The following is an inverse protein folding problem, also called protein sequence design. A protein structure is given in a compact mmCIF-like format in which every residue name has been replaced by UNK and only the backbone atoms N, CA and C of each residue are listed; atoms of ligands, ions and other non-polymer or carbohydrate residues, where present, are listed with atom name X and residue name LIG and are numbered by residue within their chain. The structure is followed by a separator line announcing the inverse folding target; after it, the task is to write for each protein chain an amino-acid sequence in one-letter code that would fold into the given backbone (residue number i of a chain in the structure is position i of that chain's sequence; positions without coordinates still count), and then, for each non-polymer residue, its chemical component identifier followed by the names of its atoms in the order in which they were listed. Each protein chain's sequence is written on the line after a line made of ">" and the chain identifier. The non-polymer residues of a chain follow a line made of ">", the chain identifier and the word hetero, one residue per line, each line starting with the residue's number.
data_IF_410218530003
#
_entry.id   IF_410218530003
#
_cell.length_a   1.000
_cell.length_b   1.000
_cell.length_c   1.000
_cell.angle_alpha   90.00
_cell.angle_beta   90.00
_cell.angle_gamma   90.00
#
_symmetry.space_group_name_H-M   'P 1'
#
loop_
_entity.id
_entity.type
_entity.pdbx_description
1 polymer ?
#
# COMPACT_ATOMS: atom_id res chain seq x y z
N UNK A 1 11.81 -15.57 -12.81
CA UNK A 1 11.85 -14.01 -13.53
C UNK A 1 12.26 -12.80 -12.81
N UNK A 2 13.03 -12.38 -12.95
CA UNK A 2 13.55 -10.95 -12.06
C UNK A 2 12.61 -9.82 -12.47
N UNK A 3 11.68 -9.48 -12.09
CA UNK A 3 10.73 -8.73 -12.06
C UNK A 3 11.28 -6.88 -12.02
N UNK A 4 11.56 -7.00 -13.66
CA UNK A 4 12.52 -5.10 -13.73
C UNK A 4 11.39 -4.15 -13.23
N UNK A 5 11.64 -3.77 -12.31
CA UNK A 5 10.84 -2.32 -11.78
C UNK A 5 11.60 -1.20 -12.90
N UNK A 6 10.74 -0.74 -13.72
CA UNK A 6 11.42 0.34 -14.32
C UNK A 6 11.62 1.41 -13.83
N UNK A 7 13.23 1.89 -14.13
CA UNK A 7 13.04 3.49 -13.52
C UNK A 7 12.63 4.75 -13.92
N UNK A 8 11.66 5.77 -12.89
CA UNK A 8 10.96 6.90 -13.98
C UNK A 8 11.95 8.06 -12.91
N UNK A 9 12.30 8.99 -14.50
CA UNK A 9 12.54 10.39 -14.18
C UNK A 9 11.34 11.48 -15.12
N UNK A 10 11.62 12.42 -14.35
CA UNK A 10 10.67 13.93 -14.72
C UNK A 10 12.15 14.63 -14.93
N UNK A 11 11.80 15.13 -16.74
CA UNK A 11 13.05 16.12 -17.63
C UNK A 11 12.32 17.21 -17.67
N UNK A 12 12.69 18.27 -17.74
CA UNK A 12 11.71 19.93 -17.70
C UNK A 12 11.67 19.56 -19.29
N UNK A 13 10.21 19.88 -19.99
CA UNK A 13 9.64 19.86 -20.70
C UNK A 13 10.78 20.56 -22.30
N UNK A 14 11.41 21.33 -22.04
CA UNK A 14 12.48 22.20 -22.57
C UNK A 14 13.59 21.23 -22.84
N UNK A 15 14.18 20.25 -22.76
CA UNK A 15 15.26 19.19 -22.95
C UNK A 15 15.06 17.85 -23.62
N UNK A 16 13.44 17.93 -23.64
CA UNK A 16 13.06 17.04 -24.12
C UNK A 16 13.42 16.43 -25.88
N UNK A 17 13.56 17.55 -26.27
CA UNK A 17 13.72 17.60 -28.00
C UNK A 17 15.35 17.05 -28.32
N UNK A 18 15.78 17.30 -27.25
CA UNK A 18 17.43 17.15 -27.06
C UNK A 18 17.50 15.77 -26.82
N UNK A 19 16.97 15.07 -25.89
CA UNK A 19 16.75 13.48 -25.48
C UNK A 19 16.66 13.26 -26.66
N UNK A 20 15.42 13.29 -27.74
CA UNK A 20 15.19 12.33 -28.82
C UNK A 20 15.89 12.94 -30.24
N UNK A 21 16.60 13.88 -30.20
CA UNK A 21 17.66 14.38 -31.12
C UNK A 21 16.61 14.32 -32.66
N UNK A 22 17.54 14.85 -33.67
CA UNK A 22 16.55 14.79 -35.02
C UNK A 22 15.97 13.38 -35.69
N UNK A 23 15.32 12.75 -35.46
CA UNK A 23 14.60 12.02 -35.93
C UNK A 23 14.46 10.76 -35.33
N UNK A 24 14.93 11.04 -33.76
CA UNK A 24 15.04 10.42 -32.57
C UNK A 24 16.14 9.69 -32.68
N UNK A 25 17.01 10.15 -33.62
CA UNK A 25 18.57 9.36 -33.70
C UNK A 25 19.56 9.63 -31.68
N UNK A 26 19.17 10.36 -31.01
CA UNK A 26 20.05 10.39 -30.03
C UNK A 26 19.34 9.29 -29.17
N UNK A 27 18.25 9.34 -28.66
CA UNK A 27 17.00 8.41 -28.48
C UNK A 27 17.64 7.01 -28.60
N UNK A 28 17.34 6.59 -29.85
CA UNK A 28 17.90 5.07 -30.52
C UNK A 28 19.42 4.93 -29.75
N UNK A 29 20.34 5.69 -29.99
CA UNK A 29 21.78 5.65 -29.89
C UNK A 29 21.84 5.47 -27.88
N UNK A 30 20.95 5.99 -26.80
CA UNK A 30 20.59 5.81 -25.70
C UNK A 30 20.56 4.24 -25.56
N UNK A 31 19.04 3.93 -26.29
CA UNK A 31 18.54 3.17 -26.44
C UNK A 31 19.17 1.33 -26.75
N UNK A 32 20.32 2.26 -27.35
CA UNK A 32 21.22 0.54 -27.88
C UNK A 32 22.62 0.51 -27.64
N UNK A 33 22.77 1.83 -26.78
CA UNK A 33 24.40 1.71 -25.94
C UNK A 33 23.64 1.13 -24.81
N UNK A 34 22.55 1.28 -23.68
CA UNK A 34 22.22 0.69 -22.89
C UNK A 34 21.64 0.01 -22.56
N UNK A 35 20.93 -0.66 -23.92
CA UNK A 35 19.90 -1.89 -23.75
C UNK A 35 19.20 -1.45 -23.05
N UNK A 36 18.32 -0.63 -23.08
CA UNK A 36 17.33 0.02 -22.42
C UNK A 36 15.85 0.31 -23.39
N UNK A 37 14.83 -0.12 -23.17
CA UNK A 37 13.52 1.04 -23.93
C UNK A 37 13.30 2.05 -23.15
N UNK A 38 13.09 3.34 -23.80
CA UNK A 38 12.94 4.49 -23.29
C UNK A 38 11.57 4.37 -23.77
N UNK A 39 10.67 5.02 -22.99
CA UNK A 39 9.20 5.52 -23.09
C UNK A 39 8.90 6.80 -22.78
N UNK A 40 8.77 8.06 -23.56
CA UNK A 40 8.90 9.19 -23.34
C UNK A 40 7.27 9.64 -23.23
N UNK A 41 6.54 10.11 -22.45
CA UNK A 41 5.27 10.63 -21.98
C UNK A 41 4.77 11.56 -22.86
N UNK A 42 4.66 11.82 -23.74
CA UNK A 42 4.51 13.44 -24.49
C UNK A 42 3.07 13.85 -24.08
N UNK A 43 2.45 12.93 -24.34
CA UNK A 43 0.46 13.54 -24.48
C UNK A 43 0.01 13.34 -23.34
N UNK A 44 0.14 12.62 -22.14
CA UNK A 44 -0.54 12.57 -20.69
C UNK A 44 -0.60 14.34 -20.22
N UNK A 45 0.54 14.76 -20.34
CA UNK A 45 0.46 16.14 -19.43
C UNK A 45 0.82 17.56 -20.46
N UNK A 46 0.01 17.55 -21.50
CA UNK A 46 0.26 18.67 -22.62
C UNK A 46 0.15 20.08 -21.70
N UNK A 47 0.96 21.06 -21.76
CA UNK A 47 1.91 22.11 -21.20
C UNK A 47 2.41 21.51 -19.72
N UNK A 48 2.83 20.56 -19.00
CA UNK A 48 3.31 20.24 -17.83
C UNK A 48 4.66 21.07 -17.98
N UNK A 49 5.40 21.35 -17.17
CA UNK A 49 7.04 22.29 -17.37
C UNK A 49 8.09 21.12 -17.13
N UNK A 50 7.26 19.80 -16.86
CA UNK A 50 8.45 18.48 -16.65
C UNK A 50 7.27 17.66 -17.62
N UNK A 51 8.52 16.75 -17.82
CA UNK A 51 7.92 15.17 -18.53
C UNK A 51 8.01 14.01 -18.27
N UNK A 52 7.47 13.12 -18.04
CA UNK A 52 7.89 11.30 -17.53
C UNK A 52 8.41 10.77 -18.32
N UNK A 53 9.76 9.89 -18.16
CA UNK A 53 10.42 8.90 -18.60
C UNK A 53 10.41 7.72 -18.29
N UNK A 54 10.25 7.04 -18.50
CA UNK A 54 10.02 5.75 -18.38
C UNK A 54 11.42 4.74 -18.94
N UNK A 55 12.29 3.86 -18.10
CA UNK A 55 13.46 3.10 -18.65
C UNK A 55 13.40 1.84 -17.86
N UNK A 56 13.04 1.26 -19.10
CA UNK A 56 13.01 -0.34 -18.74
C UNK A 56 13.86 -1.11 -19.29
N UNK A 57 15.15 -1.81 -17.93
CA UNK A 57 16.52 -2.62 -18.25
C UNK A 57 16.95 -3.26 -16.88
N UNK A 58 18.29 -3.32 -17.42
CA UNK A 58 18.65 -4.20 -16.08
C UNK A 58 18.66 -2.89 -15.07
N UNK A 59 19.26 -2.74 -13.65
CA UNK A 59 19.55 -1.88 -12.94
C UNK A 59 20.66 -1.08 -13.67
N UNK A 60 21.88 -1.86 -13.99
CA UNK A 60 23.01 -0.97 -14.47
C UNK A 60 22.33 -0.28 -15.81
N UNK A 61 21.87 -0.90 -16.43
CA UNK A 61 21.02 -0.40 -17.96
C UNK A 61 20.18 1.30 -17.82
N UNK A 62 19.46 0.73 -16.99
CA UNK A 62 18.60 2.14 -16.32
C UNK A 62 19.54 3.10 -15.52
N UNK A 63 20.40 2.89 -14.80
CA UNK A 63 21.47 4.16 -14.26
C UNK A 63 22.65 4.46 -15.49
N UNK A 64 22.79 3.94 -16.57
CA UNK A 64 23.29 4.09 -17.57
C UNK A 64 22.73 4.92 -18.33
N UNK A 65 21.14 5.05 -18.90
CA UNK A 65 20.60 5.41 -19.84
C UNK A 65 20.15 6.86 -18.93
N UNK A 66 20.04 6.89 -17.52
CA UNK A 66 19.46 8.04 -16.45
C UNK A 66 20.83 8.87 -16.46
N UNK A 67 22.00 8.54 -16.94
CA UNK A 67 23.05 9.13 -16.60
C UNK A 67 23.22 9.99 -18.02
N UNK A 68 23.34 9.27 -19.22
CA UNK A 68 23.19 9.85 -20.32
C UNK A 68 22.21 10.74 -20.47
N UNK A 69 21.47 10.38 -20.16
CA UNK A 69 19.80 11.63 -20.58
C UNK A 69 20.76 12.93 -19.72
N UNK A 70 20.75 12.68 -18.52
CA UNK A 70 21.61 13.92 -17.34
C UNK A 70 22.27 14.78 -18.30
N UNK A 71 23.15 13.60 -18.89
CA UNK A 71 24.25 14.72 -19.50
C UNK A 71 24.16 15.45 -20.81
N UNK A 72 23.72 14.80 -21.69
CA UNK A 72 22.64 15.25 -22.99
C UNK A 72 21.84 16.66 -22.72
N UNK A 73 20.72 16.76 -21.30
CA UNK A 73 20.13 18.06 -20.88
C UNK A 73 21.49 19.08 -20.44
N UNK A 74 22.56 18.42 -19.36
CA UNK A 74 23.42 19.33 -19.11
C UNK A 74 24.18 20.04 -20.26
N UNK A 75 24.36 19.30 -21.58
CA UNK A 75 25.04 19.83 -22.63
C UNK A 75 24.17 20.78 -23.46
N UNK A 76 22.53 20.55 -23.47
CA UNK A 76 21.66 21.18 -24.11
C UNK A 76 21.50 22.57 -23.36
N UNK A 77 22.19 22.64 -22.39
CA UNK A 77 22.11 23.74 -21.01
C UNK A 77 22.75 24.67 -21.34
N UNK A 78 24.69 24.39 -21.80
CA UNK A 78 25.25 25.21 -22.15
C UNK A 78 25.11 25.83 -23.36
N UNK A 79 24.53 24.61 -24.35
CA UNK A 79 24.10 25.08 -26.06
C UNK A 79 23.36 26.36 -26.17
N UNK A 80 22.32 26.17 -25.05
CA UNK A 80 21.19 27.44 -24.77
C UNK A 80 21.29 28.27 -24.22
N UNK A 81 22.47 28.23 -23.02
CA UNK A 81 23.00 29.09 -22.31
C UNK A 81 21.78 29.30 -20.84
N UNK A 82 20.83 28.08 -20.96
CA UNK A 82 20.50 27.85 -19.09
C UNK A 82 21.24 27.57 -18.27
N UNK A 83 20.67 29.13 -17.26
CA UNK A 83 22.15 28.98 -16.21
C UNK A 83 21.37 28.11 -15.18
N UNK A 84 20.07 27.60 -14.66
CA UNK A 84 19.62 27.07 -13.96
C UNK A 84 20.77 25.94 -13.89
N UNK A 85 21.12 25.09 -12.36
CA UNK A 85 21.23 24.00 -12.24
C UNK A 85 19.95 22.85 -12.55
N UNK A 86 20.30 21.68 -13.18
CA UNK A 86 19.40 21.10 -13.58
C UNK A 86 19.34 19.66 -12.12
N UNK A 87 18.64 19.69 -11.41
CA UNK A 87 18.62 18.61 -10.75
C UNK A 87 18.42 17.28 -11.47
N UNK A 88 18.73 15.68 -10.67
CA UNK A 88 18.54 14.81 -10.91
C UNK A 88 17.07 14.18 -10.64
N UNK A 89 15.56 13.93 -10.72
CA UNK A 89 14.83 14.40 -10.16
C UNK A 89 13.99 12.58 -10.99
N UNK A 90 13.99 11.37 -10.24
CA UNK A 90 13.61 10.58 -10.24
C UNK A 90 12.18 10.19 -9.69
N UNK A 91 11.18 8.96 -9.91
CA UNK A 91 9.87 9.06 -9.27
C UNK A 91 9.85 7.92 -9.06
N UNK A 92 9.41 7.41 -7.51
CA UNK A 92 9.23 6.08 -6.74
C UNK A 92 7.76 6.13 -6.15
N UNK A 93 7.13 4.97 -6.06
CA UNK A 93 6.22 4.78 -5.18
C UNK A 93 6.06 5.05 -3.59
N UNK A 94 5.19 5.80 -3.32
CA UNK A 94 5.23 6.11 -1.47
C UNK A 94 5.78 5.39 -1.36
N UNK A 95 5.50 4.23 -0.57
CA UNK A 95 5.74 2.99 -0.41
C UNK A 95 7.29 2.83 0.22
N UNK A 96 7.89 2.99 -1.33
CA UNK A 96 9.31 2.63 -0.99
C UNK A 96 10.24 4.15 -0.63
N UNK A 97 9.55 5.23 -0.78
CA UNK A 97 9.72 6.21 -0.31
C UNK A 97 9.51 6.58 1.27
N UNK A 98 9.13 5.98 1.78
CA UNK A 98 8.99 6.30 3.19
C UNK A 98 10.39 5.03 3.83
N UNK A 99 10.13 4.09 2.99
CA UNK A 99 11.34 2.93 3.53
C UNK A 99 12.82 3.93 3.58
N UNK A 100 13.25 4.30 2.55
CA UNK A 100 14.17 5.05 2.01
C UNK A 100 14.32 6.01 3.06
N UNK A 101 13.62 7.00 3.03
CA UNK A 101 13.59 8.11 4.36
C UNK A 101 13.97 7.14 5.71
N UNK A 102 13.41 6.09 5.82
CA UNK A 102 13.75 5.77 7.21
C UNK A 102 13.17 6.70 8.66
N UNK A 103 13.48 5.84 9.66
CA UNK A 103 13.29 6.56 10.84
C UNK A 103 13.91 7.60 11.14
N UNK A 104 12.92 9.18 11.54
CA UNK A 104 13.90 10.38 11.48
C UNK A 104 14.43 11.36 10.12
N UNK A 105 14.26 10.24 9.12
CA UNK A 105 15.45 10.88 8.30
C UNK A 105 17.04 10.13 7.88
N UNK A 106 16.78 9.31 8.90
CA UNK A 106 18.38 8.84 9.26
C UNK A 106 18.41 8.23 7.80
N UNK A 107 17.79 6.98 7.28
CA UNK A 107 18.68 6.25 6.13
C UNK A 107 18.92 7.52 4.93
N UNK A 108 17.58 8.59 4.40
CA UNK A 108 17.90 9.68 3.55
C UNK A 108 19.02 10.31 3.81
N UNK A 109 19.54 10.85 4.96
CA UNK A 109 20.51 11.40 5.68
C UNK A 109 22.07 10.73 5.51
N UNK A 110 21.81 9.51 6.02
CA UNK A 110 22.98 8.99 5.00
C UNK A 110 23.60 8.69 3.89
N UNK A 111 22.36 8.71 3.27
CA UNK A 111 22.99 8.52 1.59
C UNK A 111 23.11 9.72 1.60
N UNK A 112 22.65 11.15 1.56
CA UNK A 112 23.50 12.26 1.23
C UNK A 112 24.70 12.26 1.72
N UNK A 113 24.86 11.84 3.27
CA UNK A 113 26.07 12.33 3.35
C UNK A 113 27.08 11.19 2.30
N UNK A 114 26.73 10.03 2.62
CA UNK A 114 27.93 8.50 1.64
C UNK A 114 27.86 9.04 0.33
N UNK A 115 27.48 10.40 -0.70
CA UNK A 115 27.41 10.50 -1.82
C UNK A 115 27.17 11.64 -1.90
N UNK A 116 27.47 12.72 -1.16
CA UNK A 116 27.77 14.16 -1.05
C UNK A 116 27.03 15.06 -2.18
N UNK A 117 25.81 14.36 -1.67
CA UNK A 117 24.23 15.05 -2.08
C UNK A 117 23.40 16.00 -1.68
N UNK A 118 22.39 16.38 -1.95
CA UNK A 118 21.44 17.03 -0.93
C UNK A 118 20.45 16.52 -1.69
N UNK A 119 19.17 16.08 -1.10
CA UNK A 119 18.20 14.36 -1.52
C UNK A 119 17.23 15.52 -1.15
N UNK A 120 16.03 15.94 -1.51
CA UNK A 120 14.87 16.66 -1.03
C UNK A 120 13.70 15.43 -2.30
N UNK A 121 12.36 15.52 -1.19
CA UNK A 121 11.45 14.56 -1.82
C UNK A 121 10.24 15.66 -1.64
N UNK A 122 9.25 14.86 -2.38
CA UNK A 122 8.15 15.90 -2.52
C UNK A 122 7.18 15.86 -1.21
N UNK A 123 6.48 16.88 -0.74
CA UNK A 123 5.39 16.25 0.39
C UNK A 123 4.60 15.49 0.10
N UNK A 124 4.21 14.97 1.02
CA UNK A 124 2.67 13.75 1.35
C UNK A 124 1.78 14.30 0.67
N UNK A 125 1.60 15.85 0.46
CA UNK A 125 0.43 16.66 -0.41
C UNK A 125 0.51 16.78 -1.73
N UNK A 126 1.86 16.41 -2.73
CA UNK A 126 1.92 16.23 -3.50
C UNK A 126 1.36 14.85 -4.70
N UNK A 127 1.09 13.95 -3.70
CA UNK A 127 0.27 12.98 -3.76
C UNK A 127 -1.15 13.26 -4.12
N UNK A 128 -1.85 12.35 -5.17
CA UNK A 128 -3.10 12.19 -5.63
C UNK A 128 -3.14 10.82 -6.16
N UNK A 129 -4.88 10.63 -6.01
CA UNK A 129 -4.80 9.31 -6.37
C UNK A 129 -4.46 8.55 -7.88
N UNK A 130 -4.39 9.56 -8.80
CA UNK A 130 -3.86 9.39 -10.35
C UNK A 130 -2.07 9.32 -10.29
N UNK A 131 -1.60 9.74 -9.13
CA UNK A 131 0.06 9.63 -8.94
C UNK A 131 0.64 9.11 -7.37
N UNK A 132 0.80 7.84 -7.34
CA UNK A 132 1.08 7.57 -6.15
C UNK A 132 2.77 7.36 -6.02
N UNK A 133 3.74 8.29 -6.84
CA UNK A 133 5.10 8.30 -6.96
C UNK A 133 5.10 9.52 -6.48
N UNK A 134 6.38 9.49 -5.67
CA UNK A 134 7.09 11.33 -4.85
C UNK A 134 7.88 11.09 -6.05
N UNK A 135 8.53 12.36 -5.90
CA UNK A 135 9.37 13.13 -6.39
C UNK A 135 10.67 12.75 -5.60
N UNK A 136 11.20 12.37 -6.02
CA UNK A 136 12.84 12.34 -5.34
C UNK A 136 14.00 13.11 -6.46
N UNK A 137 14.33 14.51 -5.73
CA UNK A 137 15.24 15.24 -6.38
C UNK A 137 16.61 15.34 -5.53
N UNK A 138 16.95 14.88 -6.53
CA UNK A 138 18.91 14.95 -5.76
C UNK A 138 19.68 15.98 -6.96
N UNK A 139 20.06 16.97 -5.62
CA UNK A 139 21.00 18.31 -5.98
C UNK A 139 22.46 17.76 -5.81
N UNK A 140 23.65 17.68 -7.05
CA UNK A 140 24.65 17.31 -6.81
C UNK A 140 25.51 17.40 -8.05
N UNK A 141 26.62 16.85 -8.39
CA UNK A 141 27.66 16.68 -9.26
C UNK A 141 26.93 15.32 -9.91
N UNK A 142 27.46 15.49 -11.52
CA UNK A 142 26.71 14.16 -12.19
C UNK A 142 27.60 12.66 -11.78
N UNK A 143 28.54 12.67 -11.08
CA UNK A 143 29.21 11.66 -10.56
C UNK A 143 28.37 11.18 -8.78
N UNK A 144 28.07 12.48 -8.14
CA UNK A 144 27.42 11.97 -6.73
C UNK A 144 26.15 11.85 -7.22
N UNK A 145 25.53 12.51 -7.74
CA UNK A 145 24.12 11.90 -8.54
C UNK A 145 24.00 10.69 -8.58
N UNK A 146 25.08 9.77 -9.51
CA UNK A 146 25.19 8.70 -9.93
C UNK A 146 24.96 7.89 -8.99
N UNK A 147 26.20 8.07 -8.15
CA UNK A 147 26.36 7.22 -6.65
C UNK A 147 24.89 7.07 -5.87
N UNK A 148 24.35 8.43 -5.41
CA UNK A 148 23.15 8.41 -5.26
C UNK A 148 21.79 7.51 -5.72
N UNK A 149 21.54 7.64 -7.20
CA UNK A 149 21.08 6.93 -7.94
C UNK A 149 21.47 5.38 -7.46
N UNK A 150 22.13 5.28 -7.93
CA UNK A 150 22.68 3.96 -7.27
C UNK A 150 22.32 2.81 -5.81
N UNK A 151 22.54 3.94 -4.80
CA UNK A 151 22.11 3.58 -3.67
C UNK A 151 20.94 3.79 -3.41
N UNK A 152 19.89 4.64 -3.86
CA UNK A 152 18.23 4.70 -3.79
C UNK A 152 17.73 3.88 -4.47
N UNK A 153 18.05 3.41 -5.75
CA UNK A 153 17.79 2.20 -6.69
C UNK A 153 17.85 0.65 -5.99
N UNK A 154 19.03 0.47 -5.04
CA UNK A 154 19.19 -0.52 -4.34
C UNK A 154 18.17 -0.84 -3.18
N UNK A 155 17.91 0.46 -2.46
CA UNK A 155 16.99 0.24 -1.12
C UNK A 155 15.23 0.40 -1.80
N UNK A 156 14.97 0.56 -3.47
CA UNK A 156 14.04 0.47 -3.72
C UNK A 156 13.81 -0.79 -3.87
N UNK A 157 14.77 -1.13 -4.85
CA UNK A 157 14.66 -3.16 -5.19
C UNK A 157 14.87 -3.74 -3.80
N UNK A 158 15.41 -3.75 -2.58
CA UNK A 158 15.21 -4.33 -1.69
C UNK A 158 13.74 -4.13 -0.75
N UNK A 159 13.38 -3.14 -0.51
CA UNK A 159 11.84 -2.66 -0.66
C UNK A 159 11.15 -3.38 -1.09
N UNK A 160 11.36 -3.76 -2.47
CA UNK A 160 10.05 -4.29 -3.47
C UNK A 160 10.07 -5.88 -3.26
N UNK A 161 11.56 -6.38 -2.91
CA UNK A 161 11.92 -7.71 -2.53
C UNK A 161 11.06 -7.91 -1.94
N UNK A 162 10.98 -7.60 -0.96
CA UNK A 162 10.70 -7.63 0.50
C UNK A 162 8.96 -7.47 0.45
N UNK A 163 8.56 -6.11 -0.12
CA UNK A 163 7.06 -7.19 -0.09
C UNK A 163 6.92 -8.15 -0.87
N UNK A 164 7.68 -8.51 -2.36
CA UNK A 164 7.36 -9.76 -2.98
C UNK A 164 7.44 -11.03 -2.23
N UNK A 165 8.31 -11.02 -1.88
CA UNK A 165 8.60 -12.17 -0.57
C UNK A 165 7.65 -12.36 0.43
N UNK A 166 6.97 -11.15 1.18
CA UNK A 166 5.81 -11.21 1.83
C UNK A 166 4.69 -11.48 1.45
N UNK A 167 4.41 -10.99 -0.09
CA UNK A 167 3.06 -11.83 -0.59
C UNK A 167 3.05 -13.25 -0.81
N UNK A 168 4.35 -13.48 -1.95
CA UNK A 168 4.40 -14.90 -2.00
C UNK A 168 4.26 -16.23 -0.73
N UNK A 169 4.80 -15.50 0.17
CA UNK A 169 3.98 -16.29 1.36
C UNK A 169 2.95 -16.52 2.33
N UNK A 170 1.94 -15.54 1.22
CA UNK A 170 0.85 -15.54 1.15
C UNK A 170 0.45 -16.31 0.72
N UNK A 171 0.63 -16.53 -0.74
CA UNK A 171 0.29 -17.70 -1.88
C UNK A 171 0.22 -18.89 -1.03
N UNK A 172 1.26 -19.17 -0.50
CA UNK A 172 1.26 -20.78 -0.23
C UNK A 172 0.68 -21.06 1.01
N UNK A 173 0.01 -20.28 1.97
CA UNK A 173 -0.55 -20.10 2.75
C UNK A 173 -2.32 -20.86 2.54
N UNK A 174 -2.86 -19.88 1.53
CA UNK A 174 -3.94 -20.26 1.05
C UNK A 174 -3.75 -21.30 -0.33
N UNK A 175 -4.05 -22.07 -0.61
CA UNK A 175 -3.94 -22.98 -1.54
C UNK A 175 -5.61 -22.59 -2.21
N UNK A 176 -5.59 -22.25 -3.73
CA UNK A 176 -6.84 -22.33 -4.18
C UNK A 176 -7.09 -20.65 -5.05
N UNK A 177 -6.19 -19.24 -4.07
CA UNK A 177 -6.11 -18.41 -4.44
C UNK A 177 -5.50 -17.88 -5.31
N UNK A 178 -6.35 -17.70 -6.45
CA UNK A 178 -5.89 -17.34 -8.45
C UNK A 178 -6.16 -15.35 -8.04
N UNK A 179 -4.93 -14.84 -8.04
CA UNK A 179 -4.86 -13.26 -7.56
C UNK A 179 -5.47 -12.84 -9.71
N UNK A 180 -5.23 -13.67 -10.32
CA UNK A 180 -5.23 -13.31 -11.77
C UNK A 180 -6.72 -13.38 -12.22
N UNK A 181 -8.04 -13.77 -10.94
CA UNK A 181 -9.42 -13.96 -11.39
C UNK A 181 -9.67 -12.54 -10.26
N UNK A 182 -8.94 -11.56 -10.19
CA UNK A 182 -9.25 -10.28 -9.48
C UNK A 182 -9.37 -9.09 -10.06
N UNK A 183 -8.76 -9.57 -11.03
CA UNK A 183 -8.39 -8.34 -12.71
C UNK A 183 -7.30 -7.22 -12.07
N UNK A 184 -6.37 -7.09 -11.10
CA UNK A 184 -5.60 -6.39 -10.81
C UNK A 184 -4.70 -5.84 -11.87
N UNK A 185 -4.60 -6.48 -12.80
CA UNK A 185 -3.61 -6.40 -13.44
C UNK A 185 -4.03 -6.49 -14.83
N UNK A 186 -3.89 -5.48 -16.04
CA UNK A 186 -4.17 -4.89 -17.09
C UNK A 186 -4.15 -6.33 -18.29
N UNK A 187 -5.57 -6.89 -18.71
CA UNK A 187 -5.60 -7.56 -19.66
C UNK A 187 -5.02 -7.81 -20.86
N UNK A 188 -3.55 -8.57 -20.95
CA UNK A 188 -2.90 -8.40 -21.96
C UNK A 188 -2.13 -9.58 -22.45
N UNK A 189 -2.63 -10.84 -22.14
CA UNK A 189 -2.34 -12.27 -23.07
C UNK A 189 -3.34 -13.05 -23.40
N UNK A 190 -3.70 -13.84 -24.45
CA UNK A 190 -4.59 -14.99 -24.83
C UNK A 190 -4.19 -15.96 -24.81
N UNK A 191 -5.15 -16.80 -24.28
CA UNK A 191 -4.48 -18.67 -24.10
C UNK A 191 -5.15 -19.44 -22.81
N UNK A 192 -5.68 -20.17 -23.14
CA UNK A 192 -5.63 -21.24 -21.86
C UNK A 192 -7.01 -21.17 -20.93
N UNK A 193 -8.45 -21.26 -20.97
CA UNK A 193 -9.02 -21.63 -19.98
C UNK A 193 -9.21 -23.22 -20.19
N UNK A 194 -8.95 -24.10 -19.13
CA UNK A 194 -10.07 -25.04 -19.48
C UNK A 194 -11.05 -25.34 -18.88
N UNK A 195 -11.97 -25.83 -19.87
CA UNK A 195 -13.32 -26.85 -19.79
C UNK A 195 -13.71 -27.15 -18.11
N UNK A 196 -15.00 -27.52 -17.83
CA UNK A 196 -15.33 -28.59 -17.06
C UNK A 196 -17.06 -28.92 -17.15
N UNK A 197 -16.92 -29.60 -18.04
CA UNK A 197 -18.19 -30.67 -18.20
C UNK A 197 -18.01 -31.61 -17.50
N UNK A 198 -19.20 -31.99 -16.68
CA UNK A 198 -19.33 -32.73 -15.47
C UNK A 198 -19.66 -34.45 -15.26
N UNK A 199 -19.59 -34.84 -14.54
CA UNK A 199 -20.62 -35.73 -14.15
C UNK A 199 -20.71 -36.27 -12.26
N UNK A 200 -21.87 -36.79 -11.57
CA UNK A 200 -22.06 -36.66 -10.59
C UNK A 200 -22.22 -38.46 -9.94
N UNK A 201 -21.55 -38.48 -8.70
CA UNK A 201 -21.68 -39.63 -7.53
C UNK A 201 -21.71 -39.32 -6.25
N UNK A 202 -22.46 -40.87 -5.04
CA UNK A 202 -22.17 -40.93 -4.18
C UNK A 202 -21.27 -41.16 -3.04
N UNK A 203 -21.34 -40.53 -1.92
CA UNK A 203 -21.55 -41.37 -0.79
C UNK A 203 -20.80 -42.10 -0.24
N UNK A 204 -19.76 -41.41 1.12
CA UNK A 204 -19.94 -42.58 2.21
C UNK A 204 -18.72 -42.56 2.94
N UNK A 205 -18.97 -41.96 4.40
CA UNK A 205 -18.83 -42.37 5.85
C UNK A 205 -16.88 -41.97 5.81
N UNK A 206 -16.61 -41.53 6.80
CA UNK A 206 -16.17 -41.45 7.82
C UNK A 206 -14.66 -41.16 8.17
N UNK A 207 -14.32 -39.97 8.50
CA UNK A 207 -12.67 -39.40 8.54
C UNK A 207 -12.96 -38.06 9.76
N UNK A 208 -12.67 -38.59 11.27
CA UNK A 208 -11.94 -37.58 12.11
C UNK A 208 -12.08 -36.26 11.85
N UNK A 209 -13.03 -35.20 12.34
CA UNK A 209 -13.18 -33.80 12.34
C UNK A 209 -12.21 -33.31 13.07
N UNK A 210 -10.74 -33.15 12.42
CA UNK A 210 -9.80 -32.35 13.43
C UNK A 210 -10.52 -31.15 12.97
N UNK A 211 -10.55 -30.26 14.64
CA UNK A 211 -11.42 -29.20 14.58
C UNK A 211 -10.96 -28.26 13.67
N UNK A 212 -11.37 -27.51 12.70
CA UNK A 212 -11.49 -26.38 11.73
C UNK A 212 -12.10 -25.54 13.12
N UNK A 213 -10.90 -24.32 13.32
CA UNK A 213 -11.51 -23.49 14.20
C UNK A 213 -12.41 -22.45 13.48
N UNK A 214 -13.53 -21.94 13.82
CA UNK A 214 -14.37 -21.09 13.44
C UNK A 214 -13.82 -20.05 12.99
N UNK A 215 -14.12 -19.71 11.69
CA UNK A 215 -13.50 -18.00 10.77
C UNK A 215 -13.62 -17.41 12.73
N UNK A 216 -12.69 -16.61 12.89
CA UNK A 216 -12.46 -15.54 13.11
C UNK A 216 -13.30 -14.35 13.00
N UNK A 217 -14.63 -14.09 13.27
CA UNK A 217 -15.61 -13.11 12.97
C UNK A 217 -14.93 -11.48 13.80
N UNK A 218 -14.80 -10.73 12.94
CA UNK A 218 -14.48 -8.93 13.33
C UNK A 218 -15.66 -8.21 13.49
N UNK A 219 -15.37 -6.91 13.74
CA UNK A 219 -16.36 -5.98 13.77
C UNK A 219 -15.86 -4.62 13.31
N UNK A 220 -16.25 -3.81 12.58
CA UNK A 220 -15.86 -2.16 12.08
C UNK A 220 -16.76 -1.52 12.08
N UNK A 221 -16.73 -0.55 13.18
CA UNK A 221 -17.36 0.45 12.59
C UNK A 221 -17.29 1.70 11.69
N UNK A 222 -17.23 1.49 10.48
CA UNK A 222 -17.25 2.97 9.62
C UNK A 222 -17.86 4.11 9.70
N UNK A 223 -17.58 5.27 9.72
CA UNK A 223 -18.23 6.32 9.64
C UNK A 223 -17.87 7.04 8.60
N UNK A 224 -19.39 7.42 7.60
CA UNK A 224 -19.43 8.08 6.23
C UNK A 224 -20.36 9.34 6.67
N UNK A 225 -20.48 9.88 5.74
CA UNK A 225 -21.48 11.35 5.63
C UNK A 225 -22.72 10.93 6.24
N UNK A 226 -23.74 11.08 6.24
CA UNK A 226 -25.06 11.13 6.63
C UNK A 226 -25.52 11.51 5.35
N UNK A 227 -25.23 12.27 4.45
CA UNK A 227 -26.20 12.27 3.23
C UNK A 227 -25.90 11.09 2.14
N UNK A 228 -24.66 10.18 2.80
CA UNK A 228 -24.85 9.20 1.51
C UNK A 228 -24.57 7.80 1.95
N UNK A 229 -25.62 8.12 3.20
CA UNK A 229 -26.26 6.70 3.82
C UNK A 229 -27.53 6.25 2.49
N UNK A 230 -28.51 7.43 1.89
CA UNK A 230 -29.28 6.70 0.88
C UNK A 230 -28.77 5.99 -0.27
N UNK A 231 -27.17 6.03 -0.79
CA UNK A 231 -26.55 5.71 -1.63
C UNK A 231 -26.26 4.22 -1.39
N UNK A 232 -25.83 4.50 -0.14
CA UNK A 232 -25.32 3.02 0.21
C UNK A 232 -26.40 2.01 0.41
N UNK A 233 -27.45 2.24 0.68
CA UNK A 233 -28.77 1.21 1.52
C UNK A 233 -29.62 1.04 -0.03
N UNK A 234 -29.40 2.04 -0.89
CA UNK A 234 -30.12 2.05 -2.24
C UNK A 234 -31.68 2.06 -2.32
N UNK A 235 -32.38 1.94 -3.29
CA UNK A 235 -34.01 1.95 -3.35
C UNK A 235 -34.47 0.67 -2.66
N UNK A 236 -35.21 0.73 -2.20
CA UNK A 236 -35.71 -0.42 -1.20
C UNK A 236 -35.01 -1.43 -0.38
N UNK A 237 -33.45 -0.82 -0.02
CA UNK A 237 -32.36 -1.70 0.52
C UNK A 237 -31.41 -2.34 -0.59
N UNK A 238 -32.18 -2.48 -1.68
CA UNK A 238 -31.71 -3.70 -2.35
C UNK A 238 -29.65 -3.18 -3.11
N UNK A 239 -29.14 -2.06 -2.85
CA UNK A 239 -27.74 -2.05 -3.01
C UNK A 239 -26.71 -2.55 -1.52
N UNK A 240 -27.44 -2.71 -0.02
CA UNK A 240 -26.77 -2.79 0.91
C UNK A 240 -26.54 -4.31 1.16
N UNK A 241 -28.39 -4.53 0.27
CA UNK A 241 -27.95 -6.39 -0.10
C UNK A 241 -27.51 -7.21 -0.99
N UNK A 242 -27.42 -6.62 -1.59
CA UNK A 242 -26.43 -6.97 -3.02
C UNK A 242 -24.77 -7.05 -2.40
N UNK A 243 -24.53 -5.96 -1.23
CA UNK A 243 -23.53 -6.04 -0.89
C UNK A 243 -23.35 -6.58 0.21
N UNK A 244 -24.15 -6.92 1.20
CA UNK A 244 -23.90 -7.37 2.28
C UNK A 244 -23.12 -9.01 1.79
N UNK A 245 -24.35 -9.71 0.58
CA UNK A 245 -24.04 -10.76 -0.32
C UNK A 245 -22.72 -10.87 -1.15
N UNK A 246 -22.10 -10.12 -1.42
CA UNK A 246 -20.95 -9.56 -2.47
C UNK A 246 -19.93 -9.91 -1.14
N UNK A 247 -19.61 -9.10 -0.04
CA UNK A 247 -19.11 -9.05 0.43
C UNK A 247 -18.92 -10.56 1.53
N UNK A 248 -20.15 -11.41 1.51
CA UNK A 248 -20.28 -12.37 2.87
C UNK A 248 -19.96 -12.04 3.89
N UNK A 249 -20.22 -10.14 4.15
CA UNK A 249 -20.31 -9.60 5.75
C UNK A 249 -21.54 -9.18 6.00
N UNK A 250 -21.98 -9.39 7.31
CA UNK A 250 -23.22 -8.72 7.85
C UNK A 250 -22.64 -7.51 7.56
N UNK A 251 -23.65 -6.55 6.97
CA UNK A 251 -23.88 -4.94 7.13
C UNK A 251 -24.87 -4.31 7.43
N UNK A 252 -24.64 -3.40 8.23
CA UNK A 252 -25.71 -2.45 9.11
C UNK A 252 -25.80 -1.36 9.18
N UNK A 253 -26.75 -0.35 8.85
CA UNK A 253 -26.38 1.15 9.32
C UNK A 253 -27.09 1.55 10.46
N UNK A 254 -26.45 2.10 11.06
CA UNK A 254 -27.26 2.32 12.83
C UNK A 254 -27.56 3.15 12.88
N UNK A 255 -28.43 3.85 13.59
CA UNK A 255 -29.44 4.28 13.74
C UNK A 255 -28.44 5.55 13.90
N UNK A 256 -28.82 7.30 13.63
CA UNK A 256 -28.36 8.75 14.13
C UNK A 256 -28.12 8.37 16.04
N UNK A 257 -27.57 8.95 16.07
CA UNK A 257 -27.02 9.32 17.63
C UNK A 257 -27.74 10.32 17.92
N UNK A 258 -27.50 11.48 16.86
CA UNK A 258 -28.17 13.23 17.26
C UNK A 258 -29.06 13.21 15.76
N UNK A 259 -30.08 14.21 16.20
CA UNK A 259 -31.08 14.51 14.61
C UNK A 259 -30.05 15.24 13.67
N UNK A 260 -29.26 15.98 14.32
CA UNK A 260 -28.24 16.42 13.27
C UNK A 260 -26.53 15.95 13.21
N UNK A 261 -26.70 14.89 13.41
CA UNK A 261 -25.06 14.59 12.87
C UNK A 261 -24.73 14.15 11.66
N UNK A 262 -23.58 14.63 11.42
CA UNK A 262 -23.14 15.02 10.23
C UNK A 262 -22.68 13.46 9.15
N UNK A 263 -22.45 12.56 10.79
CA UNK A 263 -22.14 11.10 10.22
C UNK A 263 -22.89 10.10 10.60
N UNK A 264 -22.51 9.30 9.97
CA UNK A 264 -23.95 7.53 9.93
C UNK A 264 -22.39 6.38 10.34
N UNK A 265 -22.58 5.64 10.85
CA UNK A 265 -22.06 4.22 11.24
C UNK A 265 -22.80 3.22 10.34
N UNK A 266 -21.53 3.17 9.43
CA UNK A 266 -21.91 1.43 8.69
C UNK A 266 -21.32 0.23 9.89
N UNK A 267 -21.72 -0.53 10.77
CA UNK A 267 -21.47 -1.80 11.34
C UNK A 267 -20.91 -2.81 10.36
N UNK A 268 -19.87 -3.67 10.27
CA UNK A 268 -19.42 -4.49 8.89
C UNK A 268 -19.19 -5.60 9.84
N UNK A 269 -19.90 -6.77 10.35
CA UNK A 269 -19.23 -7.63 10.38
C UNK A 269 -18.91 -8.89 9.94
N UNK A 270 -17.55 -9.75 9.63
CA UNK A 270 -17.49 -10.62 9.01
C UNK A 270 -15.86 -11.15 8.83
N UNK A 271 -15.64 -11.73 8.58
CA UNK A 271 -13.85 -12.44 8.26
C UNK A 271 -13.29 -11.02 7.81
N UNK A 272 -11.93 -11.40 7.89
CA UNK A 272 -11.05 -9.99 7.53
C UNK A 272 -11.31 -9.68 6.00
N UNK A 273 -11.01 -10.57 5.17
CA UNK A 273 -11.41 -10.60 3.93
C UNK A 273 -13.41 -10.49 3.25
N UNK A 274 -14.26 -10.51 4.35
CA UNK A 274 -15.35 -9.62 3.84
C UNK A 274 -15.54 -8.37 3.99
N UNK A 275 -14.55 -8.40 5.64
CA UNK A 275 -14.68 -6.90 5.75
C UNK A 275 -13.88 -6.14 4.49
N UNK A 276 -12.73 -6.29 4.11
CA UNK A 276 -12.06 -5.41 2.94
C UNK A 276 -13.01 -5.24 2.28
N UNK A 277 -14.08 -6.49 1.34
CA UNK A 277 -14.51 -6.62 0.38
C UNK A 277 -15.64 -5.16 0.47
N UNK A 278 -16.67 -5.13 1.90
CA UNK A 278 -17.33 -4.45 2.38
C UNK A 278 -16.68 -3.12 2.34
N UNK A 279 -15.54 -2.65 2.68
CA UNK A 279 -15.42 -1.10 3.05
C UNK A 279 -14.97 -0.80 1.30
N UNK A 280 -14.41 -1.86 0.45
CA UNK A 280 -13.47 -1.17 -0.47
C UNK A 280 -14.65 -0.86 -1.34
N UNK A 281 -15.82 -1.62 -1.55
CA UNK A 281 -17.48 -1.16 -1.89
C UNK A 281 -17.79 0.36 -1.84
N UNK A 282 -17.86 0.49 -0.08
CA UNK A 282 -18.60 1.86 0.21
C UNK A 282 -17.58 3.16 -0.28
N UNK A 283 -16.56 2.75 -0.13
CA UNK A 283 -15.33 3.47 -0.13
C UNK A 283 -15.33 4.06 -1.70
N UNK A 284 -15.40 3.39 -3.02
CA UNK A 284 -15.38 2.74 -4.11
C UNK A 284 -17.56 4.17 -4.15
N UNK A 285 -18.05 3.31 -3.52
CA UNK A 285 -19.29 4.13 -3.89
C UNK A 285 -19.46 5.49 -3.40
N UNK A 286 -18.59 6.34 -2.43
CA UNK A 286 -18.68 7.47 -2.19
C UNK A 286 -18.07 8.20 -2.92
N UNK A 287 -17.24 7.40 -3.50
CA UNK A 287 -16.51 8.77 -4.24
C UNK A 287 -17.12 8.52 -5.95
N UNK A 288 -17.59 7.42 -6.61
CA UNK A 288 -18.40 7.46 -7.30
C UNK A 288 -19.69 8.19 -7.39
N UNK A 289 -20.66 8.72 -6.44
CA UNK A 289 -21.75 9.51 -6.12
C UNK A 289 -21.22 10.84 -6.01
N UNK A 290 -20.08 11.03 -6.24
CA UNK A 290 -19.20 12.68 -5.89
C UNK A 290 -19.80 13.50 -4.46
N UNK A 291 -19.86 12.63 -3.45
CA UNK A 291 -19.91 13.10 -2.09
C UNK A 291 -18.28 13.97 -1.47
N UNK A 292 -17.25 13.57 -2.27
CA UNK A 292 -16.22 14.24 -1.82
C UNK A 292 -15.73 14.29 -3.56
N UNK A 293 -14.60 15.75 -3.25
CA UNK A 293 -14.30 16.50 -4.62
C UNK A 293 -14.06 15.95 -5.69
N UNK A 294 -13.95 16.21 -6.81
CA UNK A 294 -12.99 15.04 -7.63
C UNK A 294 -11.89 14.83 -7.48
N UNK A 295 -10.98 16.10 -7.01
CA UNK A 295 -9.25 15.27 -6.75
C UNK A 295 -9.45 15.27 -5.45
N UNK A 296 -10.74 14.79 -4.33
CA UNK A 296 -10.54 14.60 -3.00
C UNK A 296 -10.27 13.18 -2.86
N UNK A 297 -9.40 12.99 -1.86
CA UNK A 297 -9.29 10.89 -1.90
C UNK A 297 -10.78 11.43 -0.55
N UNK A 298 -11.68 10.01 -0.66
CA UNK A 298 -12.34 9.18 0.28
C UNK A 298 -11.33 8.91 1.23
N UNK A 299 -11.48 10.01 2.33
CA UNK A 299 -11.07 9.41 4.02
C UNK A 299 -12.61 9.44 4.84
N UNK A 300 -12.18 8.13 5.76
CA UNK A 300 -13.27 7.62 6.70
C UNK A 300 -12.59 7.42 8.08
N UNK A 301 -13.10 7.78 8.95
CA UNK A 301 -12.99 7.45 10.13
C UNK A 301 -13.05 5.60 10.33
N UNK A 302 -12.92 4.76 10.40
CA UNK A 302 -13.00 3.68 11.21
C UNK A 302 -12.47 3.00 12.76
N UNK A 303 -13.60 2.71 13.22
CA UNK A 303 -13.38 2.49 15.10
C UNK A 303 -13.30 0.59 14.61
N UNK A 304 -11.95 0.00 15.21
CA UNK A 304 -11.96 -1.31 16.04
C UNK A 304 -12.03 -1.61 17.09
N UNK A 305 -12.60 -2.32 17.50
CA UNK A 305 -12.54 -2.82 19.19
C UNK A 305 -11.48 -3.78 19.41
N UNK A 306 -10.69 -3.01 20.49
CA UNK A 306 -9.52 -3.94 20.88
C UNK A 306 -9.70 -4.20 22.32
N UNK A 307 -8.96 -5.46 22.63
CA UNK A 307 -9.25 -5.79 24.51
C UNK A 307 -7.96 -4.53 25.29
N UNK A 308 -9.11 -4.72 26.27
CA UNK A 308 -8.46 -2.52 26.98
C UNK A 308 -6.97 -3.04 27.31
N UNK A 309 -6.53 -4.39 27.64
CA UNK A 309 -4.85 -4.66 28.29
C UNK A 309 -3.80 -5.03 27.11
N UNK A 310 -4.86 -5.01 25.82
CA UNK A 310 -3.64 -4.88 24.37
C UNK A 310 -3.95 -3.82 23.63
N UNK A 311 -4.58 -2.39 24.09
CA UNK A 311 -4.22 -1.27 23.83
C UNK A 311 -2.79 -0.62 24.05
N UNK A 312 -2.59 -0.84 25.31
CA UNK A 312 -1.65 -0.06 25.13
C UNK A 312 0.18 -0.66 24.35
N UNK A 313 -0.22 -1.99 24.06
CA UNK A 313 0.68 -2.18 22.87
C UNK A 313 0.75 -2.10 21.53
N UNK A 314 -0.78 -1.81 21.39
CA UNK A 314 -0.74 -0.88 20.16
C UNK A 314 -0.48 0.51 20.17
N UNK A 315 -0.28 1.52 21.53
CA UNK A 315 0.23 2.71 21.40
C UNK A 315 1.44 2.06 21.94
N UNK A 316 2.23 1.50 22.67
CA UNK A 316 3.67 1.63 22.74
C UNK A 316 4.04 2.23 23.91
N UNK A 317 5.24 2.06 24.08
CA UNK A 317 6.61 2.34 25.26
C UNK A 317 6.58 4.14 24.27
N UNK A 318 6.02 5.24 25.06
CA UNK A 318 6.27 6.21 24.96
C UNK A 318 5.57 6.98 23.44
N UNK A 319 4.18 5.90 22.83
CA UNK A 319 3.37 6.32 21.30
C UNK A 319 4.37 5.54 20.63
N UNK A 320 5.45 5.08 20.88
CA UNK A 320 6.39 4.60 19.32
C UNK A 320 5.60 3.59 18.88
N UNK A 321 4.90 2.82 19.07
CA UNK A 321 4.03 1.69 17.55
C UNK A 321 3.10 2.32 17.12
N UNK A 322 2.45 3.07 18.06
CA UNK A 322 1.40 3.98 17.20
C UNK A 322 1.77 4.71 15.87
N UNK A 323 3.23 5.67 16.28
CA UNK A 323 3.69 6.35 15.52
C UNK A 323 4.43 5.43 14.40
N UNK A 324 4.63 4.54 14.68
CA UNK A 324 5.38 3.59 13.29
C UNK A 324 4.06 3.06 12.42
N UNK A 325 3.01 2.80 13.16
CA UNK A 325 1.50 2.38 12.64
C UNK A 325 1.61 3.56 11.56
N UNK A 326 1.62 4.67 12.04
CA UNK A 326 1.53 5.58 11.20
C UNK A 326 1.55 5.94 10.16
N UNK A 327 3.08 5.84 10.44
CA UNK A 327 4.73 6.11 9.42
C UNK A 327 4.03 4.87 8.12
N UNK A 328 3.95 3.82 8.55
CA UNK A 328 3.61 2.60 7.75
C UNK A 328 2.50 2.72 6.77
N UNK A 329 1.39 2.84 7.43
CA UNK A 329 0.10 2.76 6.88
C UNK A 329 -0.76 4.04 5.93
N UNK A 330 0.20 5.37 6.65
CA UNK A 330 -0.42 6.81 6.18
C UNK A 330 -1.79 7.08 7.06
N UNK A 331 -2.15 6.16 7.57
CA UNK A 331 -3.78 5.92 8.37
C UNK A 331 -2.77 7.21 9.95
N UNK A 332 -4.00 8.00 10.22
CA UNK A 332 -3.69 8.53 11.41
C UNK A 332 -4.43 7.63 12.56
N UNK A 333 -4.32 6.94 13.41
CA UNK A 333 -4.60 6.01 14.58
C UNK A 333 -4.12 6.97 15.64
N UNK A 334 -5.78 6.82 16.37
CA UNK A 334 -5.97 7.39 17.87
C UNK A 334 -6.36 6.10 18.77
N UNK A 335 -5.46 6.15 19.83
CA UNK A 335 -5.82 5.30 20.81
C UNK A 335 -6.48 6.26 22.13
N UNK A 336 -7.73 6.47 22.22
CA UNK A 336 -8.23 7.45 23.36
C UNK A 336 -7.63 7.04 24.84
N UNK A 337 -7.20 8.32 25.42
CA UNK A 337 -6.46 7.44 27.17
C UNK A 337 -7.83 7.59 27.96
N UNK A 338 -8.46 8.10 27.81
CA UNK A 338 -9.61 8.51 28.97
C UNK A 338 -10.89 7.91 28.71
N UNK A 339 -11.25 6.39 27.91
CA UNK A 339 -12.08 5.67 27.72
C UNK A 339 -12.05 4.54 28.54
N UNK A 340 -13.49 4.49 29.27
CA UNK A 340 -13.67 3.57 30.04
C UNK A 340 -14.03 2.08 29.26
N UNK A 341 -13.15 1.13 29.34
CA UNK A 341 -13.87 -0.29 29.18
C UNK A 341 -15.30 -0.80 28.80
N UNK A 342 -15.89 -1.09 27.53
CA UNK A 342 -17.08 -1.63 27.60
C UNK A 342 -17.78 -3.22 28.20
N UNK A 343 -18.62 -3.41 28.16
CA UNK A 343 -19.07 -4.66 28.66
C UNK A 343 -18.07 -5.54 28.86
N UNK A 344 -17.24 -6.21 27.58
CA UNK A 344 -17.03 -7.30 27.31
C UNK A 344 -15.00 -6.84 27.73
N UNK A 345 -15.09 -5.57 28.65
CA UNK A 345 -13.15 -4.97 28.50
C UNK A 345 -12.77 -5.06 27.33
N UNK A 346 -13.32 -4.07 26.24
CA UNK A 346 -12.92 -3.88 24.89
C UNK A 346 -12.92 -1.70 25.13
N UNK A 347 -11.56 -1.63 24.21
CA UNK A 347 -11.91 -0.16 24.28
C UNK A 347 -11.13 -0.21 22.67
N UNK A 348 -11.83 1.23 22.20
CA UNK A 348 -12.08 1.35 20.79
C UNK A 348 -10.39 2.40 20.47
N UNK A 349 -10.12 1.58 18.89
CA UNK A 349 -8.89 2.79 18.61
C UNK A 349 -9.69 2.82 16.84
N UNK A 350 -9.15 4.41 16.84
CA UNK A 350 -9.77 4.76 15.66
C UNK A 350 -8.45 4.88 14.57
N UNK A 351 -9.16 4.83 13.36
CA UNK A 351 -8.24 4.93 12.31
C UNK A 351 -9.24 5.72 11.28
N UNK A 352 -8.08 6.57 10.44
CA UNK A 352 -8.99 7.64 9.60
C UNK A 352 -7.76 7.85 8.72
N UNK A 353 -8.21 7.57 7.60
CA UNK A 353 -7.33 7.42 6.31
C UNK A 353 -8.54 7.24 5.07
N UNK A 354 -7.71 6.85 4.09
CA UNK A 354 -7.65 6.15 3.05
C UNK A 354 -7.85 4.71 2.67
N UNK A 355 -8.42 4.42 1.81
CA UNK A 355 -9.29 2.96 2.03
C UNK A 355 -7.85 2.02 2.37
N UNK A 356 -6.35 2.03 1.53
CA UNK A 356 -5.46 0.81 2.16
C UNK A 356 -5.04 1.13 3.13
N UNK A 357 -4.95 2.49 3.25
CA UNK A 357 -4.19 2.83 4.78
C UNK A 357 -5.11 2.59 5.91
N UNK A 358 -6.42 2.78 5.95
CA UNK A 358 -7.14 1.75 6.68
C UNK A 358 -7.08 0.57 6.78
N UNK A 359 -6.96 -0.26 5.53
CA UNK A 359 -6.22 -1.80 5.98
C UNK A 359 -5.60 -2.23 6.22
N UNK A 360 -4.76 -1.23 5.95
CA UNK A 360 -3.84 -1.87 6.48
C UNK A 360 -2.73 -1.47 7.87
N UNK A 361 -3.45 -0.64 8.47
CA UNK A 361 -3.89 -0.07 9.71
C UNK A 361 -4.83 -1.07 10.59
N UNK A 362 -5.54 -1.51 10.25
CA UNK A 362 -6.54 -2.88 10.64
C UNK A 362 -5.53 -4.09 10.60
N UNK A 363 -5.41 -4.36 9.79
CA UNK A 363 -4.37 -5.66 9.83
C UNK A 363 -3.11 -5.80 10.93
N UNK A 364 -2.42 -4.38 10.64
CA UNK A 364 -1.30 -4.04 11.68
C UNK A 364 -1.51 -4.28 13.06
N UNK A 365 -2.65 -4.03 13.15
CA UNK A 365 -3.63 -3.94 14.58
C UNK A 365 -4.04 -5.22 15.05
N UNK A 366 -4.43 -5.93 14.13
CA UNK A 366 -5.01 -7.27 14.48
C UNK A 366 -3.19 -8.23 15.12
N UNK A 367 -2.20 -7.91 13.71
CA UNK A 367 -1.08 -8.41 14.22
C UNK A 367 -0.87 -8.08 15.85
N UNK A 368 -0.88 -7.70 16.16
CA UNK A 368 -0.17 -6.76 17.64
C UNK A 368 -1.28 -7.27 18.25
N UNK A 369 -2.73 -7.83 18.24
CA UNK A 369 -3.50 -8.44 19.00
C UNK A 369 -3.37 -9.99 18.99
N UNK A 370 -3.18 -10.80 17.70
CA UNK A 370 -2.54 -12.09 17.35
C UNK A 370 -1.36 -12.09 18.57
N UNK A 371 -0.36 -11.52 18.74
CA UNK A 371 1.11 -11.61 19.05
C UNK A 371 0.61 -11.60 20.95
N UNK A 372 -0.72 -10.59 21.22
CA UNK A 372 -0.44 -10.41 22.98
C UNK A 372 -1.17 -11.60 23.40
N UNK A 373 -2.25 -12.14 22.50
CA UNK A 373 -2.86 -13.49 22.91
C UNK A 373 -2.00 -14.59 22.99
N UNK A 374 -1.33 -14.54 21.65
CA UNK A 374 -0.11 -15.80 22.17
C UNK A 374 1.01 -16.01 23.54
N UNK A 375 0.98 -14.54 23.80
CA UNK A 375 1.96 -14.31 25.26
C UNK A 375 1.06 -14.31 26.40
N UNK A 376 -0.08 -14.83 26.45
CA UNK A 376 -0.96 -14.99 27.54
C UNK A 376 -1.59 -16.06 27.92
N UNK A 377 -1.37 -17.09 26.60
CA UNK A 377 -1.57 -18.54 26.67
C UNK A 377 -0.66 -19.00 27.85
N UNK A 378 -1.05 -19.76 28.78
CA UNK A 378 -0.15 -20.59 29.56
C UNK A 378 1.10 -21.43 28.95
N UNK A 379 1.94 -22.05 29.46
CA UNK A 379 2.79 -22.76 29.07
C UNK A 379 2.41 -24.17 29.58
N UNK A 380 2.23 -25.24 28.56
CA UNK A 380 1.62 -26.29 29.30
C UNK A 380 2.68 -26.63 30.32
N UNK A 381 2.38 -27.09 31.87
CA UNK A 381 2.83 -27.33 32.51
C UNK A 381 3.54 -28.86 32.03
N UNK A 382 4.40 -29.38 31.82
CA UNK A 382 5.01 -30.59 31.95
C UNK A 382 4.41 -31.26 32.80
N UNK A 383 3.85 -32.26 32.72
CA UNK A 383 2.98 -33.34 33.74
C UNK A 383 4.21 -33.92 34.30
N UNK A 384 4.33 -33.65 36.21
CA UNK A 384 5.16 -34.08 36.70
C UNK A 384 4.43 -35.74 37.09
N UNK A 385 5.91 -37.08 36.32
CA UNK A 385 5.80 -37.86 36.69
C UNK A 385 5.20 -38.62 37.87
N UNK A 386 4.09 -39.00 38.03
CA UNK A 386 4.02 -39.57 40.13
C UNK A 386 5.06 -40.47 40.12
N UNK A 387 5.48 -40.78 41.52
CA UNK A 387 6.56 -40.71 41.86
C UNK A 387 6.63 -42.59 42.10
N UNK A 388 7.42 -43.57 41.62
CA UNK A 388 7.53 -44.60 41.59
C UNK A 388 7.74 -45.08 42.99
N UNK A 389 7.21 -46.01 43.61
CA UNK A 389 7.17 -46.58 44.95
C UNK A 389 8.92 -47.44 45.05
N UNK A 390 9.55 -47.35 45.97
CA UNK A 390 11.13 -47.58 46.13
C UNK A 390 10.47 -49.33 46.82
N UNK A 391 10.47 -49.76 46.00
CA UNK A 391 10.84 -51.71 46.38
C UNK A 391 11.95 -51.45 47.34
N UNK A 392 11.96 -51.91 49.05
CA UNK A 392 13.14 -52.59 49.76
C UNK A 392 13.02 -54.10 49.37
#
# INVERSE_FOLDING_TARGET
>A
MQSDIPLRMLVPTQFVGAIIGKEGATIRNITKQTHSKIDIHRKENAGAAEKPITIHSTPEGCLNACMTIMEIMQKEAVDTKFTEAIPLKILAHNNFVGRLIGKEGRNLKKIEQDTGTKITISALLDLTVYNLERTITINGTLKESNKALEELMTKIMESYESDMAAMNLQSNLIPGLNLNALGLFPSGAPGMGPSMSGMPHHGAHGGSAYGQGQPESETVHLFIPALAVGAIIGKQGQHIKQLSHFAGASIKIAPAEEKDSIQRVVIIIGTPEAQFKAQCRIFGKLKEENFFGPKEEVKLEAHIKVPSFAAGRVIGKGGKTVNELQNLTCAEVVVPRDQTPDENDQVIVKIIGHFFACQLAQRKIQEILAQVRRQQQPKPTSGGQPPQPRRK
#
